data_IF_761189164982
#
_entry.id   IF_761189164982
#
_cell.length_a   1.000
_cell.length_b   1.000
_cell.length_c   1.000
_cell.angle_alpha   90.00
_cell.angle_beta   90.00
_cell.angle_gamma   90.00
#
_symmetry.space_group_name_H-M   'P 1'
#
loop_
_entity.id
_entity.type
_entity.pdbx_description
1 polymer ?
#
# COMPACT_ATOMS: atom_id res chain seq x y z
N UNK A 1 -1.90 27.21 -34.07
CA UNK A 1 -1.11 25.83 -33.42
C UNK A 1 -0.61 25.70 -32.00
N UNK A 2 -1.73 25.20 -31.18
CA UNK A 2 -1.48 24.88 -29.67
C UNK A 2 -0.52 24.17 -29.50
N UNK A 3 0.79 24.20 -29.05
CA UNK A 3 2.04 23.04 -28.50
C UNK A 3 1.17 23.07 -26.81
N UNK A 4 1.24 22.07 -26.56
CA UNK A 4 0.63 21.75 -25.40
C UNK A 4 2.36 21.01 -24.88
N UNK A 5 3.39 21.34 -24.40
CA UNK A 5 4.28 20.64 -23.71
C UNK A 5 4.41 20.05 -22.77
N UNK A 6 4.34 18.84 -22.92
CA UNK A 6 4.50 17.60 -21.92
C UNK A 6 5.80 18.03 -21.19
N UNK A 7 5.61 18.55 -19.92
CA UNK A 7 6.54 18.36 -18.61
C UNK A 7 7.32 17.21 -17.94
N UNK A 8 8.52 16.85 -18.45
CA UNK A 8 9.02 14.99 -18.19
C UNK A 8 9.23 15.16 -16.64
N UNK A 9 8.49 13.92 -16.24
CA UNK A 9 8.99 13.13 -14.97
C UNK A 9 9.87 12.69 -15.03
N UNK A 10 10.60 13.50 -13.85
CA UNK A 10 11.85 13.12 -12.39
C UNK A 10 11.25 13.23 -11.28
N UNK A 11 11.88 11.78 -10.52
CA UNK A 11 11.39 11.54 -9.51
C UNK A 11 12.10 11.70 -8.04
N UNK A 12 11.21 12.19 -7.40
CA UNK A 12 12.12 12.85 -5.96
C UNK A 12 11.28 12.46 -4.64
N UNK A 13 11.40 11.88 -3.72
CA UNK A 13 10.71 11.50 -2.64
C UNK A 13 9.67 12.73 -2.06
N UNK A 14 9.07 11.87 -1.00
CA UNK A 14 8.21 12.48 0.30
C UNK A 14 6.55 13.45 -0.54
N UNK A 15 5.57 13.25 0.57
CA UNK A 15 3.99 13.29 -0.02
C UNK A 15 3.55 14.59 -0.59
N UNK A 16 3.01 14.81 -1.54
CA UNK A 16 2.80 16.33 -2.12
C UNK A 16 3.82 17.23 -2.84
N UNK A 17 3.99 16.55 -4.21
CA UNK A 17 5.12 17.14 -4.98
C UNK A 17 4.71 18.29 -4.96
N UNK A 18 5.59 19.48 -4.81
CA UNK A 18 4.73 20.60 -4.95
C UNK A 18 5.09 21.01 -6.31
N UNK A 19 4.39 20.38 -7.28
CA UNK A 19 4.41 20.75 -8.88
C UNK A 19 3.99 22.01 -9.22
N UNK A 20 4.91 22.87 -8.81
CA UNK A 20 5.37 24.39 -9.23
C UNK A 20 5.49 24.48 -10.67
N UNK A 21 4.37 25.46 -11.16
CA UNK A 21 4.10 26.25 -12.17
C UNK A 21 4.91 27.54 -12.09
N UNK A 22 6.03 27.69 -13.70
CA UNK A 22 6.33 29.24 -13.57
C UNK A 22 5.45 29.78 -14.34
N UNK A 23 5.19 31.03 -14.19
CA UNK A 23 4.21 32.35 -14.70
C UNK A 23 5.27 33.27 -15.39
N UNK A 24 5.44 33.30 -16.73
CA UNK A 24 6.32 34.07 -16.85
C UNK A 24 5.60 35.68 -17.74
N UNK A 25 6.08 36.76 -17.44
CA UNK A 25 6.16 38.37 -17.56
C UNK A 25 5.84 38.34 -18.88
N UNK A 26 5.87 37.84 -19.86
CA UNK A 26 5.97 37.90 -21.34
C UNK A 26 4.51 37.41 -21.86
N UNK A 27 3.66 37.06 -20.86
CA UNK A 27 2.32 36.13 -21.59
C UNK A 27 1.58 36.94 -20.96
N UNK A 28 0.46 37.04 -22.11
CA UNK A 28 -0.54 38.01 -22.11
C UNK A 28 -2.10 37.32 -21.00
N UNK A 29 -1.67 36.15 -21.37
CA UNK A 29 -2.88 35.04 -19.78
C UNK A 29 -2.15 34.03 -19.76
N UNK A 30 -2.44 33.35 -18.40
CA UNK A 30 -2.54 31.98 -18.22
C UNK A 30 -3.62 31.54 -17.27
N UNK A 31 -4.24 29.97 -18.14
CA UNK A 31 -5.64 29.40 -17.67
C UNK A 31 -4.68 28.51 -17.04
N UNK A 32 -5.33 28.23 -15.29
CA UNK A 32 -4.57 26.70 -14.70
C UNK A 32 -5.78 26.22 -14.26
N UNK A 33 -6.01 24.67 -15.09
CA UNK A 33 -7.03 23.81 -15.18
C UNK A 33 -6.51 22.91 -13.98
N UNK A 34 -7.24 22.89 -12.75
CA UNK A 34 -6.86 22.17 -11.53
C UNK A 34 -8.15 20.91 -11.63
N UNK A 35 -7.72 19.43 -11.32
CA UNK A 35 -8.31 18.92 -11.53
C UNK A 35 -8.42 17.73 -10.05
N UNK A 36 -9.04 17.50 -9.02
CA UNK A 36 -8.80 17.05 -7.71
C UNK A 36 -9.06 14.74 -8.11
N UNK A 37 -8.21 14.58 -8.01
CA UNK A 37 -8.54 13.12 -7.61
C UNK A 37 -8.54 12.30 -6.59
N UNK A 38 -8.99 11.51 -6.21
CA UNK A 38 -9.21 10.44 -4.62
C UNK A 38 -8.84 8.78 -5.65
N UNK A 39 -7.26 8.40 -4.75
CA UNK A 39 -6.80 7.28 -5.50
C UNK A 39 -6.99 6.23 -3.89
N UNK A 40 -7.31 5.36 -4.28
CA UNK A 40 -7.87 4.18 -3.31
C UNK A 40 -7.32 3.12 -3.81
N UNK A 41 -6.04 2.37 -2.89
CA UNK A 41 -5.35 1.20 -3.14
C UNK A 41 -5.56 0.28 -2.09
N UNK A 42 -5.44 -0.95 -2.93
CA UNK A 42 -5.10 -1.98 -2.26
C UNK A 42 -4.19 -2.50 -1.17
N UNK A 43 -4.71 -2.40 0.00
CA UNK A 43 -3.55 -3.02 1.03
C UNK A 43 -3.37 -4.38 0.55
N UNK A 44 -1.90 -4.45 0.28
CA UNK A 44 -1.48 -5.90 0.17
C UNK A 44 0.17 -6.36 0.19
N UNK A 45 -0.10 -7.53 0.76
CA UNK A 45 1.39 -7.85 1.04
C UNK A 45 2.91 -7.51 0.19
N UNK A 46 2.56 -7.72 -0.99
CA UNK A 46 3.37 -7.01 -1.63
C UNK A 46 3.79 -5.03 -1.72
N UNK A 47 2.52 -4.76 -1.24
CA UNK A 47 2.62 -3.27 -1.55
C UNK A 47 2.03 -2.57 -0.85
N UNK A 48 2.18 -2.94 0.70
CA UNK A 48 1.38 -2.63 2.02
C UNK A 48 1.12 -0.75 2.01
N UNK A 49 0.00 -1.05 2.00
CA UNK A 49 -0.44 0.76 2.62
C UNK A 49 -1.23 0.93 3.41
N UNK A 50 -1.30 2.39 4.26
CA UNK A 50 -1.74 2.48 5.93
C UNK A 50 -3.27 2.85 5.57
N UNK A 51 -3.70 2.00 6.33
CA UNK A 51 -5.78 2.22 6.46
C UNK A 51 -5.82 3.63 7.15
N UNK A 52 -5.53 3.92 7.88
CA UNK A 52 -5.98 4.86 8.82
C UNK A 52 -5.93 6.40 8.14
N UNK A 53 -7.22 6.86 8.29
CA UNK A 53 -7.47 7.99 7.00
C UNK A 53 -6.78 9.29 8.00
N UNK A 54 -5.91 9.31 8.84
CA UNK A 54 -5.66 10.26 10.07
C UNK A 54 -3.65 10.25 9.94
N UNK A 55 -3.41 8.90 8.94
CA UNK A 55 -2.20 9.08 8.62
C UNK A 55 -1.71 9.98 7.41
N UNK A 56 -0.49 10.54 7.94
CA UNK A 56 -0.24 11.05 6.71
C UNK A 56 1.22 10.63 6.54
N UNK A 57 1.94 9.87 5.24
CA UNK A 57 3.29 9.70 4.86
C UNK A 57 3.83 10.82 5.03
N UNK A 58 4.02 12.09 4.87
CA UNK A 58 4.55 12.83 4.92
C UNK A 58 5.66 13.45 6.76
N UNK A 59 3.99 12.87 7.14
CA UNK A 59 4.26 13.23 8.86
C UNK A 59 5.69 12.00 9.51
N UNK A 60 5.09 10.93 8.74
CA UNK A 60 5.60 9.95 9.13
C UNK A 60 7.16 9.69 8.86
N UNK A 61 7.05 10.28 7.44
CA UNK A 61 8.92 10.47 7.20
C UNK A 61 9.64 11.54 8.11
N UNK A 62 8.84 12.36 8.43
CA UNK A 62 9.38 13.98 9.04
C UNK A 62 9.87 13.44 10.38
N UNK A 63 9.00 12.83 11.02
CA UNK A 63 9.13 12.26 12.39
C UNK A 63 10.05 10.93 12.51
N UNK A 64 10.19 10.55 11.29
CA UNK A 64 10.88 9.30 11.19
C UNK A 64 12.38 9.05 11.30
N UNK A 65 12.60 10.43 10.66
CA UNK A 65 14.09 10.99 10.44
C UNK A 65 14.58 12.22 11.46
N UNK A 66 13.49 12.90 11.75
CA UNK A 66 13.73 13.45 12.97
C UNK A 66 14.51 12.63 14.23
N UNK A 67 13.49 11.84 14.63
CA UNK A 67 14.02 10.49 15.68
C UNK A 67 15.40 9.65 15.29
N UNK A 68 15.29 9.58 14.09
CA UNK A 68 16.98 8.78 13.75
C UNK A 68 17.86 10.40 13.37
N UNK A 69 17.89 11.09 13.54
CA UNK A 69 19.18 11.99 13.12
C UNK A 69 19.16 12.42 14.92
N UNK A 70 18.06 12.48 15.73
CA UNK A 70 18.43 12.96 16.76
C UNK A 70 19.11 11.76 17.74
N UNK A 71 18.70 10.46 17.29
CA UNK A 71 19.46 9.32 18.25
C UNK A 71 20.99 9.58 17.62
N UNK A 72 21.53 9.85 16.75
CA UNK A 72 22.43 9.78 16.18
C UNK A 72 23.42 10.96 16.46
N UNK A 73 22.75 12.13 16.71
CA UNK A 73 23.41 13.19 17.71
C UNK A 73 23.53 13.16 19.02
N UNK A 74 22.67 12.37 19.51
CA UNK A 74 22.24 12.45 21.20
C UNK A 74 21.51 13.44 21.75
N UNK A 75 21.08 14.70 20.71
CA UNK A 75 19.95 15.37 20.95
C UNK A 75 19.14 16.01 20.06
N UNK A 76 18.36 17.08 20.69
CA UNK A 76 16.87 17.42 19.63
C UNK A 76 16.70 18.56 19.26
N UNK A 77 16.08 19.20 18.29
CA UNK A 77 15.50 20.56 18.01
C UNK A 77 14.16 20.14 17.69
N UNK A 78 13.23 20.69 19.32
CA UNK A 78 11.92 20.79 19.17
C UNK A 78 11.16 21.80 18.64
N UNK A 79 11.94 23.04 18.11
CA UNK A 79 11.46 23.71 17.77
C UNK A 79 11.24 22.83 15.98
N UNK A 80 12.09 22.43 15.58
CA UNK A 80 11.87 21.84 14.24
C UNK A 80 11.19 20.66 13.89
N UNK A 81 11.02 19.59 14.98
CA UNK A 81 10.42 18.44 15.39
C UNK A 81 9.80 18.01 16.69
N UNK A 82 8.55 18.55 16.86
CA UNK A 82 8.11 19.11 18.22
C UNK A 82 7.69 17.35 19.04
N UNK A 83 7.03 16.35 17.98
CA UNK A 83 6.62 14.87 18.50
C UNK A 83 7.72 13.90 18.26
N UNK A 84 8.84 13.84 18.33
CA UNK A 84 10.26 12.85 18.29
C UNK A 84 10.58 13.00 19.88
N UNK A 85 10.23 14.41 20.10
CA UNK A 85 10.80 14.60 21.27
C UNK A 85 11.22 14.04 22.92
N UNK A 86 10.37 12.54 22.83
CA UNK A 86 10.38 11.53 24.06
C UNK A 86 11.75 11.87 24.76
N UNK A 87 12.50 12.55 25.15
CA UNK A 87 13.48 11.80 25.90
C UNK A 87 15.24 12.73 26.07
N UNK A 88 15.28 13.28 24.89
CA UNK A 88 16.67 13.68 24.72
C UNK A 88 16.85 15.24 25.29
N UNK A 89 17.78 15.76 25.07
CA UNK A 89 18.41 16.67 25.72
C UNK A 89 18.18 17.99 24.34
N UNK A 90 18.26 19.40 25.15
CA UNK A 90 18.13 20.06 23.47
C UNK A 90 19.46 20.31 22.55
N UNK A 91 19.65 20.72 21.60
CA UNK A 91 21.07 21.32 21.30
C UNK A 91 21.22 21.97 21.48
N UNK A 92 22.55 22.01 22.58
CA UNK A 92 22.73 23.57 23.39
C UNK A 92 24.48 23.90 22.44
N UNK A 93 25.10 22.85 21.67
CA UNK A 93 26.05 23.22 21.68
C UNK A 93 26.35 23.45 19.87
N UNK A 94 27.34 24.32 19.41
CA UNK A 94 27.90 24.30 18.16
C UNK A 94 28.21 22.83 17.63
N UNK A 95 29.26 22.25 18.40
CA UNK A 95 29.42 21.20 17.84
C UNK A 95 28.53 19.60 17.98
N UNK A 96 26.86 20.13 18.79
CA UNK A 96 25.71 19.62 18.23
C UNK A 96 25.13 19.54 17.26
N UNK A 97 25.16 20.62 17.08
CA UNK A 97 23.88 21.09 15.75
C UNK A 97 24.80 20.61 14.39
N UNK A 98 26.68 21.00 14.99
CA UNK A 98 27.02 20.17 13.64
C UNK A 98 27.22 19.03 13.43
N UNK A 99 27.20 17.94 13.88
CA UNK A 99 26.96 16.84 13.95
C UNK A 99 25.52 16.45 13.38
N UNK A 100 24.04 17.12 13.92
CA UNK A 100 23.15 16.77 13.44
C UNK A 100 22.97 17.43 12.03
N UNK A 101 23.46 18.42 11.57
CA UNK A 101 23.73 19.02 10.30
C UNK A 101 24.42 18.15 9.52
N UNK A 102 24.82 17.36 9.79
CA UNK A 102 26.21 16.18 9.42
C UNK A 102 24.89 14.90 8.79
N UNK A 103 24.29 14.74 9.87
CA UNK A 103 23.24 13.72 9.84
C UNK A 103 22.55 14.06 8.54
N UNK A 104 21.55 15.12 9.10
CA UNK A 104 20.38 15.42 7.96
C UNK A 104 21.07 15.44 6.46
N UNK A 105 22.51 15.21 6.06
CA UNK A 105 23.27 15.67 4.64
C UNK A 105 22.86 13.87 4.32
N UNK A 106 22.61 12.78 5.35
CA UNK A 106 22.22 11.59 4.98
C UNK A 106 20.85 10.90 5.26
N UNK A 107 19.97 11.14 5.33
CA UNK A 107 18.84 10.73 5.47
C UNK A 107 18.52 9.53 5.68
N UNK A 108 17.88 8.95 6.79
CA UNK A 108 18.12 7.20 7.30
C UNK A 108 17.21 6.63 6.06
N UNK A 109 17.00 5.29 6.54
CA UNK A 109 16.01 4.78 5.28
C UNK A 109 14.94 4.68 6.24
N UNK A 110 13.65 5.05 6.17
CA UNK A 110 12.28 4.96 6.99
C UNK A 110 11.05 4.34 5.94
N UNK A 111 11.06 3.30 6.90
CA UNK A 111 9.67 2.31 6.70
C UNK A 111 8.29 3.42 6.88
N UNK A 112 8.23 4.06 6.08
CA UNK A 112 6.73 4.66 6.23
C UNK A 112 5.84 4.61 4.65
N UNK A 113 4.99 3.34 4.78
CA UNK A 113 4.39 3.29 3.97
C UNK A 113 3.22 4.21 3.01
N UNK A 114 2.63 4.14 1.91
CA UNK A 114 1.96 5.12 1.73
C UNK A 114 0.67 4.67 1.76
N UNK A 115 -0.10 6.02 2.21
CA UNK A 115 -1.71 6.00 2.55
C UNK A 115 -2.30 5.48 1.63
N UNK A 116 -3.62 4.43 1.54
CA UNK A 116 -4.12 3.82 1.35
C UNK A 116 -5.32 4.89 0.26
N UNK A 117 -5.61 5.71 0.85
CA UNK A 117 -6.37 6.59 0.44
C UNK A 117 -5.58 8.37 0.26
N UNK A 118 -5.40 8.45 -1.15
CA UNK A 118 -4.50 9.72 -1.36
C UNK A 118 -5.55 10.80 -2.69
N UNK A 119 -5.56 12.30 -1.92
CA UNK A 119 -6.09 12.74 -2.54
C UNK A 119 -4.76 13.10 -3.79
N UNK A 120 -5.17 13.49 -4.55
CA UNK A 120 -4.05 13.99 -5.70
C UNK A 120 -4.72 14.83 -6.79
N UNK A 121 -3.98 16.01 -6.81
CA UNK A 121 -4.30 17.19 -7.35
C UNK A 121 -3.43 17.05 -8.79
N UNK A 122 -3.88 17.13 -9.76
CA UNK A 122 -3.29 17.30 -11.33
C UNK A 122 -3.73 19.01 -12.14
N UNK A 123 -3.00 19.91 -12.20
CA UNK A 123 -3.05 21.18 -12.95
C UNK A 123 -2.63 20.65 -14.35
N UNK A 124 -2.93 20.98 -15.13
CA UNK A 124 -3.08 21.50 -16.91
C UNK A 124 -3.00 23.25 -17.07
N UNK A 125 -1.67 23.48 -17.31
CA UNK A 125 -1.73 25.20 -17.70
C UNK A 125 -1.40 25.41 -18.81
N UNK A 126 -1.98 26.00 -19.58
CA UNK A 126 -2.21 26.76 -20.79
C UNK A 126 -1.66 28.28 -20.76
N UNK A 127 -1.10 28.35 -21.76
CA UNK A 127 -0.49 30.15 -21.41
C UNK A 127 -0.71 30.26 -23.32
N UNK A 128 -0.63 31.71 -23.04
CA UNK A 128 -0.72 32.55 -24.60
C UNK A 128 1.13 32.52 -25.02
N UNK A 129 0.58 32.68 -25.90
CA UNK A 129 2.66 33.02 -26.88
C UNK A 129 2.47 34.16 -27.58
N UNK A 130 1.64 35.48 -26.91
CA UNK A 130 1.20 36.54 -27.42
C UNK A 130 2.19 37.34 -25.97
N UNK A 131 3.00 37.63 -26.63
CA UNK A 131 3.84 38.92 -25.16
C UNK A 131 2.83 40.27 -25.09
N UNK A 132 2.50 40.24 -24.08
CA UNK A 132 2.11 41.14 -23.66
C UNK A 132 2.94 42.57 -23.52
N UNK A 133 1.85 44.00 -23.84
CA UNK A 133 2.54 44.69 -24.44
C UNK A 133 3.09 45.75 -22.98
N UNK A 134 2.29 45.59 -21.49
CA UNK A 134 2.76 46.35 -19.90
C UNK A 134 2.89 44.86 -19.48
N UNK A 135 3.76 45.07 -18.56
CA UNK A 135 4.12 43.55 -17.67
C UNK A 135 3.19 43.12 -16.87
N UNK A 136 1.86 42.93 -17.40
CA UNK A 136 0.80 42.30 -16.66
C UNK A 136 0.04 40.79 -17.30
N UNK A 137 0.26 39.81 -16.56
CA UNK A 137 -0.48 38.98 -16.69
C UNK A 137 -1.36 38.59 -16.35
N UNK A 138 -2.73 38.32 -16.83
CA UNK A 138 -3.59 37.68 -16.01
C UNK A 138 -3.65 35.89 -16.02
N UNK A 139 -3.88 35.55 -14.53
CA UNK A 139 -3.53 34.19 -14.42
C UNK A 139 -5.36 33.89 -14.01
N UNK A 140 -5.75 33.12 -14.51
CA UNK A 140 -7.59 32.15 -14.49
C UNK A 140 -6.96 31.10 -13.61
N UNK A 141 -7.33 30.15 -12.79
CA UNK A 141 -7.47 29.50 -12.22
C UNK A 141 -9.04 28.76 -12.25
N UNK A 142 -9.04 27.66 -12.88
CA UNK A 142 -10.54 26.88 -12.72
C UNK A 142 -10.28 25.49 -12.37
N UNK A 143 -11.43 25.26 -11.15
CA UNK A 143 -11.18 24.04 -10.38
C UNK A 143 -12.42 23.49 -11.00
N UNK A 144 -12.52 22.00 -11.70
CA UNK A 144 -13.17 21.15 -11.80
C UNK A 144 -14.20 20.96 -10.74
N UNK A 145 -15.10 21.22 -10.53
CA UNK A 145 -16.13 20.89 -9.33
C UNK A 145 -16.60 19.29 -9.04
N UNK A 146 -15.99 18.31 -10.01
CA UNK A 146 -16.29 16.49 -10.06
C UNK A 146 -14.88 16.56 -9.79
N UNK A 147 -15.44 15.67 -8.48
CA UNK A 147 -14.10 14.64 -7.85
C UNK A 147 -13.95 13.35 -8.49
N UNK A 148 -13.07 13.01 -8.99
CA UNK A 148 -13.03 11.37 -9.46
C UNK A 148 -12.47 10.53 -8.34
N UNK A 149 -13.20 9.60 -8.59
CA UNK A 149 -12.38 8.15 -7.37
C UNK A 149 -11.84 7.13 -7.91
N UNK A 150 -10.41 7.01 -8.18
CA UNK A 150 -9.92 5.92 -8.85
C UNK A 150 -9.65 5.15 -8.11
N UNK A 151 -10.26 3.58 -8.30
CA UNK A 151 -10.11 2.61 -6.91
C UNK A 151 -9.44 1.23 -7.15
N UNK A 152 -8.35 0.73 -6.99
CA UNK A 152 -7.84 -0.37 -7.33
C UNK A 152 -8.44 -1.41 -6.89
N UNK A 153 -9.15 -1.84 -7.39
CA UNK A 153 -9.73 -3.66 -7.02
C UNK A 153 -9.04 -5.16 -7.21
N UNK A 154 -9.82 -6.09 -6.33
CA UNK A 154 -9.03 -7.42 -6.80
C UNK A 154 -9.74 -7.27 -8.21
N UNK A 155 -8.54 -8.47 -9.03
CA UNK A 155 -8.87 -8.49 -10.61
C UNK A 155 -9.42 -9.86 -10.39
N UNK A 156 -9.36 -10.52 -9.51
CA UNK A 156 -10.04 -11.79 -9.37
C UNK A 156 -9.89 -12.35 -7.54
N UNK A 157 -11.36 -12.94 -7.16
CA UNK A 157 -11.90 -13.06 -6.18
C UNK A 157 -11.55 -14.73 -6.13
N UNK A 158 -11.62 -14.90 -4.56
CA UNK A 158 -11.71 -16.22 -4.57
C UNK A 158 -13.35 -16.90 -4.90
N UNK A 159 -14.31 -16.18 -4.99
CA UNK A 159 -15.67 -16.15 -5.91
C UNK A 159 -15.47 -16.82 -6.99
N UNK A 160 -14.86 -15.85 -7.48
CA UNK A 160 -14.33 -16.04 -9.37
C UNK A 160 -13.81 -17.18 -9.41
N UNK A 161 -12.81 -17.06 -8.79
CA UNK A 161 -11.59 -18.71 -8.90
C UNK A 161 -12.86 -19.95 -8.91
N UNK A 162 -13.33 -20.01 -7.72
CA UNK A 162 -14.43 -21.05 -7.43
C UNK A 162 -15.46 -21.43 -8.57
N UNK A 163 -15.73 -20.14 -9.38
CA UNK A 163 -16.77 -20.33 -10.16
C UNK A 163 -16.72 -21.16 -11.90
N UNK A 164 -14.93 -20.09 -11.73
CA UNK A 164 -14.76 -20.61 -13.19
C UNK A 164 -14.14 -21.89 -13.38
N UNK A 165 -13.54 -22.54 -11.80
CA UNK A 165 -13.25 -24.02 -11.50
C UNK A 165 -14.32 -24.93 -11.83
N UNK A 166 -15.52 -24.37 -11.02
CA UNK A 166 -16.75 -25.03 -11.10
C UNK A 166 -17.58 -25.36 -12.16
N UNK A 167 -17.45 -24.47 -13.00
CA UNK A 167 -17.61 -23.92 -14.75
C UNK A 167 -17.10 -25.24 -15.40
N UNK A 168 -15.71 -24.68 -14.84
CA UNK A 168 -15.35 -25.57 -16.36
C UNK A 168 -15.21 -27.09 -15.89
N UNK A 169 -15.32 -27.47 -15.02
CA UNK A 169 -15.52 -28.91 -14.22
C UNK A 169 -16.62 -29.77 -14.38
N UNK A 170 -17.58 -28.52 -13.91
CA UNK A 170 -19.30 -28.98 -14.38
C UNK A 170 -19.53 -29.40 -16.14
N UNK A 171 -18.97 -28.26 -16.96
CA UNK A 171 -19.26 -28.23 -18.25
C UNK A 171 -18.45 -29.40 -18.82
N UNK A 172 -17.35 -29.04 -18.45
CA UNK A 172 -16.51 -30.64 -19.49
C UNK A 172 -16.77 -32.30 -18.93
N UNK A 173 -16.18 -32.20 -17.68
CA UNK A 173 -16.82 -33.94 -17.04
C UNK A 173 -18.40 -34.47 -16.50
N UNK A 174 -18.88 -33.02 -16.67
CA UNK A 174 -20.53 -33.36 -15.97
C UNK A 174 -20.10 -33.40 -14.02
N UNK A 175 -19.11 -33.24 -13.54
CA UNK A 175 -19.02 -33.59 -12.03
C UNK A 175 -19.89 -31.93 -11.66
N UNK A 176 -20.32 -32.49 -10.55
CA UNK A 176 -21.21 -31.54 -9.77
C UNK A 176 -20.81 -31.72 -8.41
N UNK A 177 -21.38 -30.71 -7.54
CA UNK A 177 -20.28 -30.70 -5.92
C UNK A 177 -21.33 -32.11 -5.22
N UNK A 178 -22.38 -32.25 -5.65
CA UNK A 178 -23.07 -33.00 -4.85
C UNK A 178 -22.12 -34.80 -5.57
N UNK A 179 -21.20 -34.99 -6.30
CA UNK A 179 -20.41 -36.13 -7.49
C UNK A 179 -19.79 -35.89 -6.07
N UNK A 180 -18.85 -34.82 -5.98
CA UNK A 180 -17.71 -34.97 -5.00
C UNK A 180 -17.98 -35.18 -3.66
N UNK A 181 -19.11 -35.02 -3.00
CA UNK A 181 -18.85 -35.25 -1.57
C UNK A 181 -19.77 -36.79 -1.90
N UNK A 182 -20.26 -37.64 -2.77
CA UNK A 182 -20.65 -38.75 -2.75
C UNK A 182 -18.95 -39.59 -2.98
N UNK A 183 -18.07 -39.18 -3.79
CA UNK A 183 -16.67 -39.72 -3.93
C UNK A 183 -15.98 -39.56 -2.54
N UNK A 184 -16.05 -38.78 -2.26
CA UNK A 184 -15.94 -38.57 -0.71
C UNK A 184 -16.45 -39.01 0.26
N UNK A 185 -17.44 -39.61 0.45
CA UNK A 185 -18.44 -40.56 1.01
C UNK A 185 -17.36 -41.81 0.47
N UNK A 186 -17.37 -42.77 -0.52
CA UNK A 186 -16.92 -43.41 -0.61
C UNK A 186 -15.53 -44.15 -0.51
N UNK A 187 -14.61 -42.53 -0.72
CA UNK A 187 -13.28 -43.00 0.00
C UNK A 187 -12.98 -43.27 1.18
N UNK A 188 -13.65 -42.21 2.40
CA UNK A 188 -13.47 -42.21 3.28
C UNK A 188 -14.09 -43.50 3.95
N UNK A 189 -15.29 -44.35 3.54
CA UNK A 189 -16.02 -45.24 4.01
C UNK A 189 -15.18 -46.51 3.73
N UNK A 190 -14.54 -46.24 1.99
CA UNK A 190 -13.03 -47.36 1.94
C UNK A 190 -11.86 -47.63 2.65
N UNK A 191 -11.14 -46.31 3.11
CA UNK A 191 -10.32 -45.75 3.47
C UNK A 191 -10.74 -46.51 5.08
N UNK A 192 -11.82 -46.26 5.54
CA UNK A 192 -11.70 -47.02 7.10
C UNK A 192 -12.34 -48.43 7.04
N UNK A 193 -12.63 -49.19 6.13
CA UNK A 193 -12.68 -50.95 5.89
C UNK A 193 -11.84 -51.32 5.40
N UNK A 194 -10.91 -50.27 4.79
CA UNK A 194 -8.84 -50.97 5.06
C UNK A 194 -8.50 -51.06 6.15
N UNK A 195 -9.01 -51.28 7.03
CA UNK A 195 -8.37 -51.04 8.44
C UNK A 195 -8.77 -51.98 9.51
N UNK A 196 -9.61 -52.73 8.53
CA UNK A 196 -9.94 -54.31 9.41
C UNK A 196 -9.65 -55.54 8.77
N UNK A 197 -8.81 -55.56 7.96
CA UNK A 197 -7.93 -56.95 7.72
C UNK A 197 -6.52 -57.04 8.55
N UNK A 198 -6.51 -56.76 9.77
CA UNK A 198 -5.43 -57.25 10.54
C UNK A 198 -5.83 -57.67 12.07
N UNK A 199 -6.10 -58.63 12.20
CA UNK A 199 -6.08 -59.18 13.74
C UNK A 199 -7.28 -60.29 13.80
N UNK A 200 -6.50 -61.32 13.64
CA UNK A 200 -7.18 -62.63 14.07
C UNK A 200 -6.66 -63.15 15.00
N UNK A 201 -6.50 -62.93 16.89
CA UNK A 201 -5.82 -63.57 17.59
C UNK A 201 -5.99 -65.17 17.77
N UNK A 202 -4.72 -65.93 17.52
CA UNK A 202 -5.11 -67.32 17.90
C UNK A 202 -5.44 -67.39 19.79
N UNK A 203 -6.50 -68.58 19.81
CA UNK A 203 -6.73 -68.50 21.28
C UNK A 203 -6.13 -70.00 21.76
N UNK A 204 -5.00 -69.92 22.56
CA UNK A 204 -4.03 -70.82 23.20
C UNK A 204 -4.37 -70.25 24.69
N UNK A 205 -5.01 -71.56 25.34
CA UNK A 205 -5.53 -71.59 26.97
C UNK A 205 -5.31 -73.12 26.88
N UNK A 206 -3.56 -73.40 27.28
CA UNK A 206 -3.41 -74.85 27.73
C UNK A 206 -3.85 -74.76 29.39
N UNK A 207 -4.59 -75.76 29.92
CA UNK A 207 -4.35 -77.09 30.86
C UNK A 207 -3.91 -76.72 32.41
N UNK A 208 -4.51 -77.17 33.58
CA UNK A 208 -4.33 -78.07 34.09
C UNK A 208 -5.36 -77.48 35.70
N UNK A 209 -6.34 -78.92 36.29
CA UNK A 209 -5.95 -80.27 36.47
C UNK A 209 -7.12 -80.27 37.70
N UNK A 210 -7.09 -81.49 38.01
CA UNK A 210 -7.54 -82.66 38.79
C UNK A 210 -9.04 -82.59 39.09
N UNK A 211 -8.95 -84.13 39.77
CA UNK A 211 -9.83 -84.86 40.32
C UNK A 211 -11.15 -85.17 40.44
N UNK A 212 -11.10 -86.74 39.51
CA UNK A 212 -12.00 -87.71 40.34
C UNK A 212 -13.65 -87.67 40.45
N UNK A 213 -14.50 -87.88 40.20
CA UNK A 213 -15.15 -88.68 40.72
C UNK A 213 -15.69 -89.92 39.70
#
# INVERSE_FOLDING_TARGET
MLHAAPVPLLDAPSGLRERSFEIFNNQDWVEVDVRMEELRSLNRKSRPCEEDPAYSRGRCLSECQAAAHAREAGCQLEAVWPATAQGLPQCETATQLERLRAELAAPPSCACPRPCRQGRVSAVVQASSRTASDHEVTVTVRVDGDMQVIEESAAYTAGSLLTDFGGNMGLTMGFSLLTIVELLKKITFGCLDNDRVETIPKKKSDRWADSIA
#
